data_IF_105142079612
#
_entry.id   IF_105142079612
#
_cell.length_a   1.000
_cell.length_b   1.000
_cell.length_c   1.000
_cell.angle_alpha   90.00
_cell.angle_beta   90.00
_cell.angle_gamma   90.00
#
_symmetry.space_group_name_H-M   'P 1'
#
loop_
_entity.id
_entity.type
_entity.pdbx_description
1 polymer ?
#
# COMPACT_ATOMS: atom_id res chain seq x y z
N UNK A 1 -33.62 -16.47 29.10
CA UNK A 1 -34.54 -14.77 28.98
C UNK A 1 -32.94 -14.24 29.01
N UNK A 2 -33.06 -12.69 28.03
CA UNK A 2 -31.85 -11.96 28.28
C UNK A 2 -31.47 -11.24 29.49
N UNK A 3 -30.51 -11.10 29.69
CA UNK A 3 -29.98 -10.06 30.93
C UNK A 3 -30.56 -9.01 31.34
N UNK A 4 -29.44 -7.67 31.22
CA UNK A 4 -29.59 -6.19 31.29
C UNK A 4 -30.19 -6.30 29.68
N UNK A 5 -32.00 -5.06 29.66
CA UNK A 5 -32.27 -4.66 28.48
C UNK A 5 -32.82 -3.11 28.57
N UNK A 6 -32.46 -2.89 27.35
CA UNK A 6 -33.50 -1.57 26.92
C UNK A 6 -34.09 -2.14 25.59
N UNK A 7 -35.31 -1.72 25.32
CA UNK A 7 -36.06 -2.46 24.03
C UNK A 7 -37.02 -1.06 23.72
N UNK A 8 -37.01 -0.72 22.99
CA UNK A 8 -38.17 0.32 22.35
C UNK A 8 -38.91 -0.40 20.86
N UNK A 9 -40.21 -0.07 20.76
CA UNK A 9 -41.18 -0.77 19.76
C UNK A 9 -40.62 -0.04 18.28
N UNK A 10 -41.07 -0.52 17.29
CA UNK A 10 -40.62 -0.62 16.15
C UNK A 10 -41.54 0.42 15.76
N UNK A 11 -41.98 1.33 16.43
CA UNK A 11 -43.44 2.05 16.12
C UNK A 11 -42.95 3.67 16.04
N UNK A 12 -43.54 4.81 15.44
CA UNK A 12 -43.39 6.11 15.34
C UNK A 12 -43.84 6.94 16.58
N UNK A 13 -43.59 5.79 17.28
CA UNK A 13 -43.58 6.74 18.91
C UNK A 13 -42.63 7.73 19.35
N UNK A 14 -42.45 8.80 20.10
CA UNK A 14 -41.29 9.56 20.40
C UNK A 14 -41.59 9.37 21.86
N UNK A 15 -40.00 9.84 22.12
CA UNK A 15 -39.36 8.91 23.39
C UNK A 15 -37.84 9.38 24.02
N UNK A 16 -37.49 9.38 24.73
CA UNK A 16 -36.15 9.82 25.69
C UNK A 16 -36.38 8.71 26.67
N UNK A 17 -34.76 7.91 26.16
CA UNK A 17 -34.20 6.72 27.73
C UNK A 17 -32.61 7.36 27.85
N UNK A 18 -32.37 8.40 29.04
CA UNK A 18 -31.39 8.76 28.91
C UNK A 18 -30.94 8.60 30.43
N UNK A 19 -29.79 8.57 31.02
CA UNK A 19 -29.33 8.53 32.20
C UNK A 19 -29.49 6.96 33.10
N UNK A 20 -29.71 6.01 31.96
CA UNK A 20 -29.59 4.83 32.75
C UNK A 20 -28.29 3.95 33.40
N UNK A 21 -28.27 3.58 34.59
CA UNK A 21 -26.65 2.91 34.88
C UNK A 21 -27.23 1.11 35.39
N UNK A 22 -26.59 0.70 34.38
CA UNK A 22 -26.57 -0.75 35.17
C UNK A 22 -25.26 -1.37 35.49
N UNK A 23 -25.18 -1.65 37.08
CA UNK A 23 -23.66 -1.78 37.97
C UNK A 23 -23.98 -3.04 38.82
N UNK A 24 -22.68 -3.81 38.66
CA UNK A 24 -22.70 -4.57 39.73
C UNK A 24 -23.10 -6.20 39.17
N UNK A 25 -23.31 -6.78 38.35
CA UNK A 25 -24.53 -7.31 37.84
C UNK A 25 -23.84 -9.01 37.61
N UNK A 26 -24.44 -9.77 38.24
CA UNK A 26 -24.09 -11.11 38.08
C UNK A 26 -25.14 -11.97 36.95
N UNK A 27 -24.75 -12.65 35.70
CA UNK A 27 -25.14 -13.35 34.97
C UNK A 27 -25.43 -15.15 34.96
N UNK A 28 -26.50 -15.85 34.83
CA UNK A 28 -25.95 -17.17 35.07
C UNK A 28 -27.07 -17.38 33.46
N UNK A 29 -25.79 -17.94 32.33
CA UNK A 29 -26.88 -18.78 31.76
C UNK A 29 -28.36 -18.07 30.70
N UNK A 30 -27.98 -16.58 30.90
CA UNK A 30 -28.86 -15.80 30.08
C UNK A 30 -29.02 -15.98 28.84
N UNK A 31 -29.85 -15.63 27.69
CA UNK A 31 -29.30 -15.74 26.16
C UNK A 31 -28.69 -14.91 25.75
N UNK A 32 -28.89 -13.70 25.60
CA UNK A 32 -27.93 -12.25 25.31
C UNK A 32 -27.36 -11.39 26.57
N UNK A 33 -26.69 -11.17 27.36
CA UNK A 33 -26.41 -10.90 28.55
C UNK A 33 -26.54 -9.19 28.52
N UNK A 34 -26.57 -8.36 27.69
CA UNK A 34 -26.36 -6.69 27.54
C UNK A 34 -27.25 -6.55 25.77
N UNK A 35 -28.11 -5.93 25.84
CA UNK A 35 -29.40 -5.73 24.86
C UNK A 35 -29.54 -4.50 24.97
N UNK A 36 -29.85 -3.71 23.66
CA UNK A 36 -30.31 -2.48 23.34
C UNK A 36 -30.97 -2.77 22.05
N UNK A 37 -32.42 -2.82 22.20
CA UNK A 37 -32.87 -3.15 21.19
C UNK A 37 -34.28 -2.02 20.66
N UNK A 38 -33.55 -1.40 20.19
CA UNK A 38 -35.04 -0.61 19.51
C UNK A 38 -35.80 -0.85 18.03
N UNK A 39 -35.86 -2.33 17.45
CA UNK A 39 -36.36 -2.56 16.49
C UNK A 39 -37.08 -4.04 17.11
N UNK A 40 -37.54 -4.12 18.21
CA UNK A 40 -38.44 -4.82 19.00
C UNK A 40 -39.84 -5.11 18.61
N UNK A 41 -40.06 -6.21 18.43
CA UNK A 41 -41.45 -6.62 17.57
C UNK A 41 -41.38 -8.14 17.39
N UNK A 42 -41.94 -8.32 18.75
CA UNK A 42 -42.25 -9.56 18.93
C UNK A 42 -44.00 -10.12 18.20
N UNK A 43 -44.24 -9.70 17.46
CA UNK A 43 -45.78 -10.05 16.62
C UNK A 43 -45.52 -10.08 15.71
N UNK A 44 -45.38 -11.08 14.52
CA UNK A 44 -45.00 -11.37 13.11
C UNK A 44 -45.51 -10.44 12.06
N UNK A 45 -46.06 -9.43 12.60
CA UNK A 45 -46.59 -7.93 11.45
C UNK A 45 -46.71 -7.06 12.26
N UNK A 46 -44.97 -6.27 12.61
CA UNK A 46 -45.01 -4.94 12.62
C UNK A 46 -44.63 -4.14 11.73
N UNK A 47 -45.54 -3.20 11.26
CA UNK A 47 -44.92 -2.11 10.47
C UNK A 47 -43.83 -1.23 10.65
N UNK A 48 -42.86 -1.45 9.71
CA UNK A 48 -41.66 -0.68 9.96
C UNK A 48 -42.02 0.76 10.21
N UNK A 49 -41.88 1.47 11.04
CA UNK A 49 -41.91 2.62 10.77
C UNK A 49 -41.08 3.40 11.43
N UNK A 50 -40.87 5.14 11.23
CA UNK A 50 -39.64 5.53 11.46
C UNK A 50 -39.68 5.65 12.80
N UNK A 51 -38.84 5.12 13.41
CA UNK A 51 -38.24 5.43 15.09
C UNK A 51 -37.59 6.96 15.55
N UNK A 52 -38.87 6.53 16.22
CA UNK A 52 -38.12 8.24 17.38
C UNK A 52 -38.12 8.49 18.38
N UNK A 53 -38.00 7.03 19.33
CA UNK A 53 -37.00 7.08 20.60
C UNK A 53 -35.68 7.12 20.54
N UNK A 54 -35.16 8.30 21.25
CA UNK A 54 -33.82 8.54 21.42
C UNK A 54 -32.92 7.77 22.56
N UNK A 55 -31.66 6.86 22.58
CA UNK A 55 -31.64 6.24 23.62
C UNK A 55 -30.16 7.00 23.98
N UNK A 56 -29.80 7.70 25.28
CA UNK A 56 -28.61 8.02 25.38
C UNK A 56 -28.13 7.95 26.92
N UNK A 57 -26.79 8.40 26.90
CA UNK A 57 -26.48 8.73 28.54
C UNK A 57 -26.94 6.91 29.18
N UNK A 58 -26.13 5.89 28.68
CA UNK A 58 -26.52 4.57 28.71
C UNK A 58 -24.90 3.95 29.77
N UNK A 59 -24.58 3.68 31.42
CA UNK A 59 -23.91 3.28 31.62
C UNK A 59 -24.09 1.96 31.82
N UNK A 60 -23.50 0.67 31.57
CA UNK A 60 -23.22 -0.77 31.58
C UNK A 60 -21.99 -0.86 32.59
N UNK A 61 -21.27 -1.02 33.81
CA UNK A 61 -20.25 -1.03 34.50
C UNK A 61 -20.52 -2.48 35.53
N UNK A 62 -19.40 -3.08 35.56
CA UNK A 62 -19.14 -4.33 36.56
C UNK A 62 -19.91 -5.48 36.29
N UNK A 63 -19.87 -5.85 35.21
CA UNK A 63 -21.11 -6.75 34.24
C UNK A 63 -20.47 -7.81 34.03
N UNK A 64 -20.72 -9.43 34.77
CA UNK A 64 -19.75 -10.73 35.01
C UNK A 64 -20.96 -11.77 34.63
N UNK A 65 -20.34 -12.90 34.08
CA UNK A 65 -20.84 -14.13 34.25
C UNK A 65 -21.44 -14.67 32.96
N UNK A 66 -22.02 -15.60 32.50
CA UNK A 66 -22.33 -16.55 31.37
C UNK A 66 -23.63 -16.54 30.54
N UNK A 67 -23.53 -16.73 29.22
CA UNK A 67 -24.53 -16.56 28.52
C UNK A 67 -24.83 -17.88 27.69
N UNK A 68 -26.27 -18.40 27.22
CA UNK A 68 -26.67 -19.41 26.45
C UNK A 68 -26.27 -19.19 24.74
N UNK A 69 -26.38 -17.95 24.17
CA UNK A 69 -26.13 -17.37 22.92
C UNK A 69 -24.32 -17.68 22.93
N UNK A 70 -23.87 -17.45 21.24
CA UNK A 70 -22.70 -16.69 21.49
C UNK A 70 -22.06 -15.43 21.37
N UNK A 71 -23.45 -14.30 21.06
CA UNK A 71 -23.63 -12.89 20.77
C UNK A 71 -24.15 -12.33 22.18
N UNK A 72 -23.21 -12.09 23.09
CA UNK A 72 -23.63 -11.79 24.89
C UNK A 72 -23.93 -10.23 24.68
N UNK A 73 -23.11 -9.61 23.60
CA UNK A 73 -23.63 -7.68 23.95
C UNK A 73 -24.13 -7.74 22.60
N UNK A 74 -25.45 -6.99 22.11
CA UNK A 74 -26.26 -6.93 21.36
C UNK A 74 -27.17 -5.20 21.61
N UNK A 75 -26.43 -4.52 20.93
CA UNK A 75 -26.76 -2.72 20.63
C UNK A 75 -27.26 -2.93 19.25
N UNK A 76 -28.47 -2.95 19.10
CA UNK A 76 -29.11 -2.62 17.79
C UNK A 76 -30.03 -1.07 17.96
N UNK A 77 -29.36 -0.42 17.53
CA UNK A 77 -30.13 0.87 17.64
C UNK A 77 -30.46 1.53 16.38
N UNK A 78 -31.65 1.81 16.45
CA UNK A 78 -32.39 2.46 15.05
C UNK A 78 -31.30 3.23 14.02
N UNK A 79 -31.74 3.48 12.45
CA UNK A 79 -30.98 3.99 11.37
C UNK A 79 -30.95 5.55 11.83
N UNK A 80 -32.46 5.96 12.24
CA UNK A 80 -32.71 7.16 12.13
C UNK A 80 -32.66 8.24 13.46
N UNK A 81 -32.10 7.10 14.58
CA UNK A 81 -32.45 7.33 15.70
C UNK A 81 -30.84 6.57 16.78
N UNK A 82 -29.89 7.02 16.03
CA UNK A 82 -28.32 6.05 16.98
C UNK A 82 -28.27 6.59 18.62
N UNK A 83 -27.92 5.45 18.99
CA UNK A 83 -28.04 5.57 20.11
C UNK A 83 -26.58 6.23 20.90
N UNK A 84 -26.49 7.16 21.40
CA UNK A 84 -25.49 8.15 22.05
C UNK A 84 -25.03 7.98 22.79
N UNK A 85 -23.60 8.09 23.69
CA UNK A 85 -22.93 8.12 24.80
C UNK A 85 -22.99 6.84 25.30
N UNK A 86 -23.18 5.33 24.59
CA UNK A 86 -23.08 4.13 25.91
C UNK A 86 -21.83 4.24 26.33
N UNK A 87 -21.45 4.01 27.49
CA UNK A 87 -20.43 3.27 28.25
C UNK A 87 -20.77 1.80 28.81
N UNK A 88 -19.33 1.38 28.48
CA UNK A 88 -19.17 0.37 29.09
C UNK A 88 -18.04 -0.46 29.56
N UNK A 89 -18.08 -0.67 31.00
CA UNK A 89 -16.77 -0.13 31.70
C UNK A 89 -16.79 -1.80 32.22
N UNK A 90 -15.55 -2.48 32.76
CA UNK A 90 -15.51 -4.11 33.24
C UNK A 90 -16.57 -5.02 32.80
N UNK A 91 -16.43 -5.05 31.72
CA UNK A 91 -17.86 -6.04 30.99
C UNK A 91 -17.17 -7.53 31.18
N UNK A 92 -17.30 -8.85 32.02
CA UNK A 92 -16.97 -10.14 31.82
C UNK A 92 -17.87 -11.09 31.70
N UNK A 93 -18.07 -11.48 30.77
CA UNK A 93 -19.02 -12.72 29.95
C UNK A 93 -18.44 -13.54 29.51
N UNK A 94 -18.89 -14.87 29.75
CA UNK A 94 -18.29 -16.20 28.94
C UNK A 94 -19.56 -16.85 28.34
N UNK A 95 -19.64 -17.25 26.84
CA UNK A 95 -20.22 -18.30 26.40
C UNK A 95 -20.09 -19.86 27.31
N UNK A 96 -21.45 -19.90 27.69
CA UNK A 96 -21.32 -21.70 27.71
C UNK A 96 -21.71 -22.54 26.55
N UNK A 97 -21.86 -22.22 25.55
CA UNK A 97 -21.17 -23.47 24.27
C UNK A 97 -20.47 -23.72 23.54
N UNK A 98 -20.45 -24.61 22.97
CA UNK A 98 -19.38 -25.33 22.16
C UNK A 98 -18.75 -24.58 21.16
N UNK A 99 -18.71 -23.65 21.17
CA UNK A 99 -18.79 -22.78 19.77
C UNK A 99 -17.58 -21.51 19.56
N UNK A 100 -16.48 -21.33 20.36
CA UNK A 100 -15.23 -20.50 20.85
C UNK A 100 -16.12 -19.89 21.67
N UNK A 101 -15.55 -18.08 22.24
CA UNK A 101 -16.09 -17.14 23.22
C UNK A 101 -16.96 -16.48 23.10
N UNK A 102 -17.23 -15.89 23.74
CA UNK A 102 -19.06 -14.44 23.62
C UNK A 102 -18.57 -13.74 23.01
N UNK A 103 -19.05 -13.01 21.73
CA UNK A 103 -19.29 -12.29 20.98
C UNK A 103 -20.00 -11.19 21.35
N UNK A 104 -19.55 -9.86 20.63
CA UNK A 104 -20.11 -8.78 20.74
C UNK A 104 -20.83 -7.99 19.04
N UNK A 105 -22.42 -7.58 18.91
CA UNK A 105 -22.69 -7.08 17.83
C UNK A 105 -23.49 -5.96 17.80
N UNK A 106 -22.90 -4.17 17.70
CA UNK A 106 -23.67 -3.37 17.59
C UNK A 106 -23.78 -2.86 16.24
N UNK A 107 -25.10 -2.19 15.95
CA UNK A 107 -25.75 -1.47 15.12
C UNK A 107 -26.47 -0.06 15.34
N UNK A 108 -25.81 0.77 14.58
CA UNK A 108 -26.15 2.47 15.05
C UNK A 108 -25.90 2.82 16.54
N UNK A 109 -25.14 2.06 17.08
CA UNK A 109 -24.95 2.68 18.55
C UNK A 109 -23.31 3.49 18.29
N UNK A 110 -23.27 4.52 19.48
CA UNK A 110 -21.91 5.72 19.40
C UNK A 110 -21.83 5.24 21.24
N UNK A 111 -20.52 5.11 21.73
CA UNK A 111 -19.95 4.69 23.12
C UNK A 111 -18.86 5.27 23.08
N UNK A 112 -18.24 4.63 24.56
CA UNK A 112 -16.94 4.72 25.31
C UNK A 112 -16.83 3.76 25.74
N UNK A 113 -15.42 2.62 26.12
CA UNK A 113 -15.32 1.16 26.62
C UNK A 113 -14.12 1.89 27.27
N UNK A 114 -14.32 0.96 28.71
CA UNK A 114 -13.37 1.26 29.45
C UNK A 114 -12.81 -0.39 30.85
N UNK A 115 -11.68 -0.24 31.19
CA UNK A 115 -11.28 -1.51 31.78
C UNK A 115 -11.60 -2.79 30.87
N UNK A 116 -11.93 -3.72 31.71
CA UNK A 116 -12.12 -5.21 31.20
C UNK A 116 -12.99 -5.51 30.20
N UNK A 117 -12.74 -5.69 28.88
CA UNK A 117 -13.75 -5.67 27.87
C UNK A 117 -13.80 -7.68 27.34
N UNK A 118 -14.39 -8.31 28.18
CA UNK A 118 -14.40 -9.84 27.51
C UNK A 118 -16.09 -9.73 27.81
N UNK A 119 -16.61 -10.51 26.24
CA UNK A 119 -16.10 -10.01 24.96
C UNK A 119 -15.74 -8.68 24.50
N UNK A 120 -14.47 -8.77 23.67
CA UNK A 120 -14.40 -7.22 22.92
C UNK A 120 -15.83 -6.29 22.86
N UNK A 121 -15.98 -5.36 23.45
CA UNK A 121 -16.65 -4.58 23.22
C UNK A 121 -16.99 -4.05 21.46
N UNK A 122 -18.25 -4.54 21.18
CA UNK A 122 -18.91 -4.05 19.66
C UNK A 122 -18.89 -2.03 19.72
N UNK A 123 -18.69 -1.40 20.56
CA UNK A 123 -18.33 0.02 20.27
C UNK A 123 -17.47 0.63 20.15
N UNK A 124 -16.25 -0.45 20.26
CA UNK A 124 -14.91 -0.30 19.91
C UNK A 124 -14.36 -0.23 18.26
N UNK A 125 -15.72 -0.92 17.32
CA UNK A 125 -15.37 -1.14 16.55
C UNK A 125 -16.13 0.56 15.56
N UNK A 126 -14.86 1.34 14.96
CA UNK A 126 -15.57 2.26 14.13
C UNK A 126 -15.32 1.31 12.64
N UNK A 127 -17.07 1.28 12.59
CA UNK A 127 -17.04 1.07 11.11
C UNK A 127 -17.23 1.42 9.90
N UNK A 128 -16.46 2.77 10.07
CA UNK A 128 -16.09 3.42 9.04
C UNK A 128 -15.15 4.46 9.01
N UNK A 129 -14.07 4.50 8.08
CA UNK A 129 -12.82 5.20 7.89
C UNK A 129 -12.93 6.76 8.81
N UNK A 130 -14.03 7.54 8.45
CA UNK A 130 -14.20 8.83 9.11
C UNK A 130 -14.36 8.87 10.68
N UNK A 131 -15.23 7.71 11.16
CA UNK A 131 -15.34 7.56 12.31
C UNK A 131 -13.84 7.04 13.34
N UNK A 132 -13.13 5.93 12.70
CA UNK A 132 -12.27 6.19 13.11
C UNK A 132 -10.87 7.30 13.06
N UNK A 133 -11.14 7.37 11.79
CA UNK A 133 -9.60 8.58 12.11
C UNK A 133 -10.27 10.04 13.17
N UNK A 134 -11.79 9.87 13.72
CA UNK A 134 -11.97 10.87 14.74
C UNK A 134 -11.49 10.43 16.35
N UNK A 135 -11.25 9.25 16.29
CA UNK A 135 -10.68 8.26 18.11
C UNK A 135 -9.07 9.11 17.78
N UNK A 136 -9.28 9.30 19.16
CA UNK A 136 -7.97 10.00 19.52
C UNK A 136 -7.20 8.66 20.34
N UNK A 137 -8.10 7.84 20.83
CA UNK A 137 -7.15 5.78 20.56
C UNK A 137 -6.76 5.50 19.41
N UNK A 138 -5.65 4.76 19.37
CA UNK A 138 -5.47 3.53 18.45
C UNK A 138 -6.91 2.84 18.04
N UNK A 139 -7.01 3.03 16.71
CA UNK A 139 -8.56 2.73 16.15
C UNK A 139 -8.47 1.53 14.68
N UNK A 140 -8.84 0.57 14.71
CA UNK A 140 -9.12 -0.06 13.41
C UNK A 140 -10.11 -0.41 12.53
N UNK A 141 -10.03 -0.26 11.08
CA UNK A 141 -10.86 -0.18 10.05
C UNK A 141 -10.58 -1.80 9.58
N UNK A 142 -11.70 -2.57 9.72
CA UNK A 142 -11.83 -4.10 9.53
C UNK A 142 -12.41 -3.91 7.80
N UNK A 143 -11.67 -4.17 6.85
CA UNK A 143 -12.33 -4.99 5.58
C UNK A 143 -12.27 -6.50 5.91
N UNK A 144 -13.14 -7.33 6.09
CA UNK A 144 -14.05 -8.54 6.22
C UNK A 144 -13.02 -9.70 5.59
N UNK A 145 -13.04 -10.86 5.67
CA UNK A 145 -12.67 -11.81 4.53
C UNK A 145 -14.24 -11.79 3.94
N UNK A 146 -14.17 -11.71 2.61
CA UNK A 146 -14.85 -11.57 1.12
C UNK A 146 -14.25 -10.53 -0.46
N UNK A 147 -15.32 -10.39 -1.17
CA UNK A 147 -15.17 -9.52 -2.05
C UNK A 147 -15.98 -8.59 -2.31
N UNK A 148 -15.17 -7.28 -2.27
CA UNK A 148 -15.87 -6.02 -2.45
C UNK A 148 -15.92 -5.27 -3.65
N UNK A 149 -17.00 -4.98 -4.28
CA UNK A 149 -16.28 -4.13 -5.56
C UNK A 149 -16.40 -2.47 -5.18
N UNK A 150 -14.57 -1.95 -5.29
CA UNK A 150 -15.40 -0.66 -4.45
C UNK A 150 -14.50 0.47 -5.61
N UNK A 151 -15.56 1.16 -5.97
CA UNK A 151 -15.11 2.17 -6.53
C UNK A 151 -16.18 3.19 -7.11
N UNK A 152 -15.90 4.54 -8.16
CA UNK A 152 -14.66 4.48 -8.80
C UNK A 152 -14.02 5.03 -8.14
N UNK A 153 -13.96 5.68 -6.89
CA UNK A 153 -12.58 6.11 -5.84
C UNK A 153 -13.26 5.98 -4.74
N UNK A 154 -11.93 5.32 -3.84
CA UNK A 154 -11.87 5.10 -2.19
C UNK A 154 -10.79 6.13 -1.89
N UNK A 155 -11.44 7.56 -1.43
CA UNK A 155 -10.43 7.89 -0.75
C UNK A 155 -10.52 7.70 0.65
N UNK A 156 -9.08 7.62 1.43
CA UNK A 156 -9.16 7.53 3.00
C UNK A 156 -8.32 8.70 3.27
N UNK A 157 -8.88 9.60 3.87
CA UNK A 157 -7.90 11.21 3.98
C UNK A 157 -7.96 11.26 5.02
N UNK A 158 -7.30 11.69 6.00
CA UNK A 158 -7.09 12.77 7.21
C UNK A 158 -7.28 13.96 7.50
N UNK A 159 -6.42 14.75 8.08
CA UNK A 159 -5.95 14.32 9.17
C UNK A 159 -6.89 13.52 10.03
N UNK A 160 -6.09 12.38 10.88
CA UNK A 160 -6.80 11.67 12.04
C UNK A 160 -6.43 12.18 13.87
N UNK A 161 -6.92 12.13 14.31
CA UNK A 161 -6.72 12.23 15.78
C UNK A 161 -5.79 11.35 16.83
N UNK A 162 -6.09 10.24 16.18
CA UNK A 162 -4.72 9.23 16.73
C UNK A 162 -4.36 8.03 15.46
N UNK A 163 -3.58 6.95 15.71
CA UNK A 163 -3.08 6.22 14.78
C UNK A 163 -4.37 5.22 14.45
N UNK A 164 -4.20 5.09 13.07
CA UNK A 164 -5.07 4.47 12.45
C UNK A 164 -4.53 2.94 11.91
N UNK A 165 -5.31 1.78 12.32
CA UNK A 165 -5.17 0.49 11.60
C UNK A 165 -6.00 0.14 10.55
N UNK A 166 -5.97 0.13 9.06
CA UNK A 166 -6.35 -0.68 7.95
C UNK A 166 -6.39 -1.83 8.06
N UNK A 167 -7.29 -2.65 8.27
CA UNK A 167 -7.02 -4.11 8.63
C UNK A 167 -7.57 -4.80 7.25
N UNK A 168 -7.08 -5.16 5.87
CA UNK A 168 -7.75 -5.85 4.96
C UNK A 168 -7.28 -6.89 5.09
N UNK A 169 -8.57 -7.89 5.43
CA UNK A 169 -8.16 -9.74 5.38
C UNK A 169 -9.43 -9.62 4.25
N UNK A 170 -10.07 -9.05 3.46
CA UNK A 170 -10.92 -9.54 2.29
C UNK A 170 -9.85 -8.85 1.04
N UNK A 171 -10.68 -8.92 0.21
CA UNK A 171 -10.44 -8.34 -1.24
C UNK A 171 -10.81 -7.12 -1.41
N UNK A 172 -10.46 -6.00 -2.43
CA UNK A 172 -11.13 -4.84 -2.64
C UNK A 172 -11.00 -5.11 -4.48
N UNK A 173 -11.82 -5.29 -5.25
CA UNK A 173 -12.01 -5.37 -6.51
C UNK A 173 -12.55 -3.78 -7.24
N UNK A 174 -11.74 -3.57 -8.07
CA UNK A 174 -11.80 -2.31 -9.13
C UNK A 174 -12.84 -2.53 -10.07
N UNK A 175 -14.13 -1.69 -10.20
CA UNK A 175 -14.82 -1.77 -11.48
C UNK A 175 -14.38 -1.86 -12.75
N UNK A 176 -15.00 -2.74 -13.78
CA UNK A 176 -14.41 -2.91 -15.13
C UNK A 176 -15.07 -1.74 -16.17
N UNK A 177 -16.38 -0.99 -15.43
CA UNK A 177 -16.64 -0.10 -16.62
C UNK A 177 -15.56 1.13 -17.39
N UNK A 178 -15.97 1.87 -18.04
CA UNK A 178 -15.25 3.04 -18.80
C UNK A 178 -15.22 4.28 -17.41
N UNK A 179 -15.99 4.38 -16.63
CA UNK A 179 -16.24 5.53 -15.59
C UNK A 179 -15.02 5.10 -14.68
N UNK A 180 -14.78 3.96 -14.20
CA UNK A 180 -13.60 3.61 -13.29
C UNK A 180 -12.14 3.77 -14.04
N UNK A 181 -12.22 4.48 -15.26
CA UNK A 181 -10.68 4.52 -15.55
C UNK A 181 -10.56 6.12 -15.73
N UNK A 182 -11.65 7.06 -15.76
CA UNK A 182 -11.88 8.40 -15.22
C UNK A 182 -11.20 9.05 -13.69
N UNK A 183 -10.93 8.59 -12.58
CA UNK A 183 -10.15 8.73 -11.63
C UNK A 183 -8.85 8.11 -11.99
N UNK A 184 -7.64 9.08 -11.83
CA UNK A 184 -5.69 8.37 -11.33
C UNK A 184 -5.87 7.39 -10.36
N UNK A 185 -6.33 7.93 -9.25
CA UNK A 185 -6.04 7.11 -7.95
C UNK A 185 -7.58 6.12 -7.93
N UNK A 186 -7.44 5.00 -7.46
CA UNK A 186 -8.26 4.43 -7.03
C UNK A 186 -9.05 4.07 -5.41
N UNK A 187 -7.74 3.80 -4.80
CA UNK A 187 -7.70 3.70 -3.68
C UNK A 187 -6.69 4.35 -2.65
N UNK A 188 -6.75 5.39 -2.32
CA UNK A 188 -5.73 6.62 -2.19
C UNK A 188 -6.00 7.12 -0.42
N UNK A 189 -4.60 6.90 0.26
CA UNK A 189 -4.44 7.34 1.38
C UNK A 189 -3.83 8.61 1.49
N UNK A 190 -4.05 9.43 2.21
CA UNK A 190 -3.56 10.98 2.08
C UNK A 190 -3.99 11.68 3.35
N UNK A 191 -2.63 12.65 3.68
CA UNK A 191 -2.66 13.25 4.81
C UNK A 191 -3.07 12.70 5.98
N UNK A 192 -2.15 11.62 6.49
CA UNK A 192 -2.08 10.73 7.50
C UNK A 192 -1.13 10.66 7.92
N UNK A 193 -1.13 10.34 9.56
CA UNK A 193 0.48 10.16 10.35
C UNK A 193 0.12 8.65 11.14
N UNK A 194 0.93 7.52 11.13
CA UNK A 194 0.78 6.39 12.42
C UNK A 194 -0.39 5.75 11.69
N UNK A 195 -0.31 5.43 10.33
CA UNK A 195 -0.77 4.34 9.53
C UNK A 195 -0.20 3.25 9.31
N UNK A 196 -1.20 1.95 9.78
CA UNK A 196 -1.01 0.67 9.24
C UNK A 196 -2.14 0.37 8.54
N UNK A 197 -1.32 -0.31 7.55
CA UNK A 197 -2.16 -1.32 6.63
C UNK A 197 -1.78 -3.01 7.04
N UNK A 198 -2.31 -3.84 6.99
CA UNK A 198 -2.12 -5.52 7.16
C UNK A 198 -3.41 -5.54 6.86
N UNK A 199 -3.34 -7.42 6.85
CA UNK A 199 -4.19 -8.34 7.32
C UNK A 199 -4.65 -9.59 6.21
N UNK A 200 -4.14 -9.23 5.58
CA UNK A 200 -3.63 -10.47 3.69
C UNK A 200 -4.53 -10.70 2.93
N UNK A 201 -5.28 -9.55 3.00
CA UNK A 201 -6.16 -9.24 2.19
C UNK A 201 -5.78 -8.70 0.71
N UNK A 202 -6.53 -8.75 -0.60
CA UNK A 202 -5.85 -8.13 -1.47
C UNK A 202 -6.69 -7.15 -2.15
N UNK A 203 -5.70 -5.98 -3.04
CA UNK A 203 -6.51 -5.15 -3.80
C UNK A 203 -6.08 -5.14 -5.60
N UNK A 204 -7.12 -5.95 -5.83
CA UNK A 204 -7.41 -6.36 -7.54
C UNK A 204 -7.73 -4.73 -8.57
N UNK A 205 -7.15 -4.83 -9.30
CA UNK A 205 -7.41 -3.67 -9.84
C UNK A 205 -7.81 -3.56 -11.31
N UNK A 206 -7.85 -5.32 -11.51
CA UNK A 206 -8.84 -5.51 -12.74
C UNK A 206 -8.44 -5.22 -14.01
N UNK A 207 -7.00 -4.92 -14.31
CA UNK A 207 -6.33 -4.52 -15.51
C UNK A 207 -6.50 -4.87 -16.53
N UNK A 208 -7.00 -6.25 -16.82
CA UNK A 208 -7.03 -6.95 -17.70
C UNK A 208 -8.23 -6.32 -18.53
N UNK A 209 -9.11 -5.24 -18.32
CA UNK A 209 -10.28 -4.45 -18.77
C UNK A 209 -10.11 -3.01 -19.09
N UNK A 210 -8.49 -2.91 -18.91
CA UNK A 210 -7.71 -1.57 -19.10
C UNK A 210 -7.10 -1.87 -20.36
N UNK A 211 -5.93 -2.84 -20.23
CA UNK A 211 -4.70 -2.81 -20.71
C UNK A 211 -5.11 -2.29 -22.56
N UNK A 212 -6.10 -3.65 -23.42
CA UNK A 212 -6.26 -3.25 -24.42
C UNK A 212 -6.31 -1.73 -25.01
N UNK A 213 -6.87 -1.10 -24.51
CA UNK A 213 -7.29 0.22 -24.64
C UNK A 213 -5.72 1.43 -24.68
N UNK A 214 -4.66 0.58 -24.08
CA UNK A 214 -3.83 1.67 -24.77
C UNK A 214 -3.51 1.97 -25.91
N UNK A 215 -4.24 2.60 -26.58
CA UNK A 215 -3.56 3.06 -27.70
C UNK A 215 -3.24 4.58 -27.93
N UNK A 216 -1.80 4.48 -27.57
CA UNK A 216 -0.74 5.84 -27.33
C UNK A 216 -0.41 6.07 -28.98
N UNK A 217 -0.30 5.56 -29.88
CA UNK A 217 -0.25 5.31 -31.09
C UNK A 217 0.38 6.90 -31.67
N UNK A 218 -1.26 6.94 -31.75
CA UNK A 218 -1.67 9.38 -32.37
C UNK A 218 -2.19 9.68 -31.38
N UNK A 219 -2.21 9.51 -29.98
CA UNK A 219 -2.41 10.73 -29.40
C UNK A 219 -1.00 11.66 -28.25
N UNK A 220 -1.11 12.87 -28.78
CA UNK A 220 -0.18 13.99 -27.62
C UNK A 220 -0.47 13.72 -26.14
N UNK A 221 -1.35 13.15 -25.68
CA UNK A 221 -1.47 13.24 -24.11
C UNK A 221 -2.13 11.86 -23.98
N UNK A 222 -1.41 10.17 -24.21
CA UNK A 222 -1.53 9.18 -23.33
C UNK A 222 -2.16 9.94 -21.75
N UNK A 223 -3.43 9.30 -21.86
CA UNK A 223 -4.09 9.13 -20.44
C UNK A 223 -3.09 7.93 -19.67
N UNK A 224 -2.93 8.69 -18.49
CA UNK A 224 -2.15 7.63 -17.62
C UNK A 224 -3.42 6.43 -17.10
N UNK A 225 -3.38 5.64 -16.67
CA UNK A 225 -4.07 4.46 -16.38
C UNK A 225 -4.34 4.68 -14.78
N UNK A 226 -5.58 4.13 -14.66
CA UNK A 226 -5.54 4.30 -13.03
C UNK A 226 -4.49 3.78 -12.13
N UNK A 227 -4.25 4.08 -11.32
CA UNK A 227 -2.98 3.47 -9.95
C UNK A 227 -4.43 3.08 -8.97
N UNK A 228 -3.51 1.69 -8.69
CA UNK A 228 -4.79 1.05 -7.67
C UNK A 228 -4.45 1.50 -6.04
N UNK A 229 -3.18 1.84 -5.37
CA UNK A 229 -2.74 1.92 -4.44
C UNK A 229 -1.95 3.91 -4.58
N UNK A 230 -2.31 4.34 -4.00
CA UNK A 230 -1.82 5.86 -3.90
C UNK A 230 -1.70 6.28 -2.33
N UNK A 231 -0.42 6.62 -1.86
CA UNK A 231 -0.09 7.32 -0.88
C UNK A 231 0.27 8.76 -0.73
N UNK A 232 -0.47 9.80 -0.41
CA UNK A 232 0.13 11.10 -0.52
C UNK A 232 0.18 11.66 0.75
N UNK A 233 1.35 12.06 1.07
CA UNK A 233 1.76 13.01 2.52
C UNK A 233 1.49 12.21 3.70
N UNK A 234 1.83 10.84 3.86
CA UNK A 234 1.80 9.75 5.03
C UNK A 234 3.35 10.01 5.27
N UNK A 235 3.07 9.75 6.62
CA UNK A 235 4.00 9.67 7.83
C UNK A 235 4.17 8.78 8.46
N UNK A 236 5.21 8.71 9.48
CA UNK A 236 5.60 7.45 10.54
C UNK A 236 4.37 6.17 9.93
N UNK A 237 4.68 5.21 9.34
CA UNK A 237 3.23 4.69 8.67
C UNK A 237 3.79 2.85 8.05
N UNK A 238 2.93 1.99 8.34
CA UNK A 238 3.72 0.86 7.84
C UNK A 238 2.97 0.19 6.77
N UNK A 239 2.99 -0.36 5.78
CA UNK A 239 2.01 -1.33 5.03
C UNK A 239 2.69 -2.83 4.81
N UNK A 240 2.30 -3.78 5.24
CA UNK A 240 2.55 -4.90 5.52
C UNK A 240 1.70 -6.11 5.53
N UNK A 241 2.27 -7.44 5.01
CA UNK A 241 1.07 -8.69 4.24
C UNK A 241 -0.06 -7.99 4.24
N UNK A 242 0.11 -7.42 2.77
CA UNK A 242 -1.00 -7.27 1.45
C UNK A 242 -0.73 -8.05 0.23
N UNK A 243 -1.14 -7.84 -0.54
CA UNK A 243 -0.91 -8.14 -2.46
C UNK A 243 -1.39 -6.89 -3.12
N UNK A 244 -1.21 -6.57 -4.02
CA UNK A 244 -1.90 -5.60 -4.93
C UNK A 244 -1.87 -6.99 -6.33
N UNK A 245 -2.88 -6.55 -7.13
CA UNK A 245 -3.16 -8.02 -8.34
C UNK A 245 -3.28 -6.97 -9.82
N UNK A 246 -3.36 -6.83 -10.25
CA UNK A 246 -3.46 -6.69 -12.39
C UNK A 246 -4.27 -4.95 -11.99
N UNK A 247 -3.09 -4.71 -11.71
CA UNK A 247 -3.18 -2.71 -11.82
C UNK A 247 -3.67 -2.55 -13.43
N UNK A 248 -4.55 -1.58 -13.95
CA UNK A 248 -4.68 -0.99 -14.54
C UNK A 248 -3.54 -0.34 -15.18
N UNK A 249 -2.86 0.44 -14.11
CA UNK A 249 -1.80 1.40 -14.40
C UNK A 249 -0.83 0.75 -13.14
N UNK A 250 -0.38 1.77 -12.34
CA UNK A 250 0.78 1.44 -11.24
C UNK A 250 0.19 0.93 -10.02
N UNK A 251 0.79 -0.11 -9.54
CA UNK A 251 -0.03 -1.11 -8.32
C UNK A 251 0.26 0.20 -7.31
N UNK A 252 1.15 0.24 -6.93
CA UNK A 252 1.75 1.51 -5.83
C UNK A 252 2.28 3.08 -6.48
N UNK A 253 1.71 3.84 -6.07
CA UNK A 253 2.44 5.58 -5.69
C UNK A 253 2.69 5.98 -4.36
N UNK A 254 3.79 6.53 -4.18
CA UNK A 254 4.56 7.22 -2.73
C UNK A 254 4.61 8.40 -2.92
N UNK A 255 4.23 9.47 -2.98
CA UNK A 255 3.91 11.19 -2.72
C UNK A 255 4.82 11.58 -1.79
N UNK A 256 5.63 12.40 -1.74
CA UNK A 256 5.41 12.78 -0.56
C UNK A 256 5.38 12.37 0.56
N UNK A 257 5.54 11.29 1.07
CA UNK A 257 5.66 10.18 2.34
C UNK A 257 7.44 10.55 2.88
N UNK A 258 7.37 10.49 4.39
CA UNK A 258 7.82 10.46 4.99
C UNK A 258 8.61 8.75 6.58
N UNK A 259 9.62 8.62 6.40
CA UNK A 259 9.24 7.57 7.44
C UNK A 259 7.68 6.34 7.21
N UNK A 260 8.72 5.77 6.23
CA UNK A 260 7.52 4.60 5.76
C UNK A 260 8.44 3.41 5.40
N UNK A 261 7.72 2.08 6.50
CA UNK A 261 8.12 0.62 6.11
C UNK A 261 7.29 0.10 4.99
N UNK A 262 7.21 -0.50 4.24
CA UNK A 262 6.52 -1.82 3.28
C UNK A 262 6.98 -2.80 3.39
N UNK A 263 6.59 -3.76 4.02
CA UNK A 263 7.17 -5.04 4.37
C UNK A 263 6.43 -6.20 3.82
N UNK A 264 6.87 -7.13 3.10
CA UNK A 264 6.28 -8.62 3.03
C UNK A 264 4.97 -8.23 2.01
N UNK A 265 4.95 -7.30 1.43
CA UNK A 265 3.80 -7.49 0.16
C UNK A 265 3.60 -8.17 -1.18
N UNK A 266 2.97 -8.56 -1.73
CA UNK A 266 3.06 -9.34 -2.94
C UNK A 266 2.42 -8.61 -3.82
N UNK A 267 3.22 -8.36 -4.99
CA UNK A 267 2.48 -7.53 -6.32
C UNK A 267 2.37 -8.50 -7.37
N UNK A 268 1.46 -8.63 -8.38
CA UNK A 268 1.48 -9.66 -9.69
C UNK A 268 0.31 -8.88 -10.79
N UNK A 269 1.07 -8.53 -11.97
CA UNK A 269 0.49 -8.71 -12.99
C UNK A 269 1.62 -9.29 -13.96
N UNK A 270 0.37 -10.05 -15.25
CA UNK A 270 1.46 -10.39 -16.39
C UNK A 270 2.22 -9.12 -16.73
N UNK A 271 3.44 -9.83 -17.58
CA UNK A 271 4.86 -9.60 -17.95
C UNK A 271 4.80 -8.48 -19.05
N UNK A 272 3.51 -8.52 -19.80
CA UNK A 272 3.01 -8.05 -21.16
C UNK A 272 1.83 -6.78 -20.64
N UNK A 273 1.96 -6.82 -19.41
CA UNK A 273 0.77 -6.08 -19.16
C UNK A 273 1.65 -4.31 -19.15
N UNK A 274 0.74 -3.11 -19.68
CA UNK A 274 1.39 -2.12 -19.63
C UNK A 274 1.96 -0.98 -18.78
N UNK A 275 2.98 -0.47 -18.67
CA UNK A 275 2.81 0.60 -17.57
C UNK A 275 2.11 0.24 -16.01
N UNK A 276 2.50 -1.16 -15.46
CA UNK A 276 2.39 -1.64 -14.34
C UNK A 276 3.58 -1.33 -13.44
N UNK A 277 3.90 -0.16 -12.74
CA UNK A 277 4.95 -0.50 -12.08
C UNK A 277 4.52 -1.00 -11.00
N UNK A 278 5.27 -1.39 -10.29
CA UNK A 278 5.30 -2.07 -8.72
C UNK A 278 5.40 -1.13 -8.01
N UNK A 279 6.49 -0.49 -7.52
CA UNK A 279 6.27 0.45 -6.45
C UNK A 279 6.57 2.28 -6.82
N UNK A 280 6.43 2.78 -7.34
CA UNK A 280 6.88 4.41 -8.31
C UNK A 280 6.94 4.96 -6.35
N UNK A 281 8.08 5.35 -5.91
CA UNK A 281 8.41 6.54 -5.31
C UNK A 281 8.72 7.77 -6.03
N UNK A 282 8.39 9.08 -5.35
CA UNK A 282 8.89 10.14 -5.70
C UNK A 282 8.82 11.16 -4.42
N UNK A 283 9.85 12.36 -4.43
CA UNK A 283 9.54 13.34 -2.91
C UNK A 283 9.32 12.65 -1.84
N UNK A 284 9.77 11.67 -1.73
CA UNK A 284 9.58 10.73 -0.51
C UNK A 284 11.29 10.80 0.49
N UNK A 285 11.01 10.45 1.73
CA UNK A 285 11.82 10.29 2.14
C UNK A 285 12.38 9.43 3.32
N UNK A 286 13.01 8.62 3.83
CA UNK A 286 13.26 7.38 4.88
C UNK A 286 12.12 6.33 4.37
N UNK A 287 12.47 5.74 3.31
CA UNK A 287 11.40 4.74 3.34
C UNK A 287 11.73 3.19 3.14
N UNK A 288 11.84 2.07 3.51
CA UNK A 288 11.97 0.83 3.25
C UNK A 288 11.15 0.05 2.60
N UNK A 289 11.68 -0.76 1.50
CA UNK A 289 10.90 -1.41 0.81
C UNK A 289 11.73 -3.21 1.20
N UNK A 290 10.89 -3.70 2.09
CA UNK A 290 11.59 -5.12 2.44
C UNK A 290 10.57 -6.61 2.07
N UNK A 291 11.45 -7.24 2.25
CA UNK A 291 10.77 -9.05 2.13
C UNK A 291 9.68 -9.04 1.10
N UNK A 292 9.82 -8.10 -0.44
CA UNK A 292 8.61 -8.85 -0.88
C UNK A 292 9.13 -9.09 -2.55
N UNK A 293 7.72 -9.56 -2.65
CA UNK A 293 7.57 -10.23 -4.32
C UNK A 293 6.72 -9.27 -5.30
N UNK A 294 7.65 -8.61 -6.45
CA UNK A 294 7.07 -8.02 -7.27
C UNK A 294 7.09 -8.55 -8.91
N UNK A 295 6.10 -8.47 -9.37
CA UNK A 295 5.93 -8.84 -11.00
C UNK A 295 4.96 -8.10 -11.51
N UNK A 296 5.77 -7.59 -12.70
CA UNK A 296 4.56 -7.12 -13.62
C UNK A 296 4.96 -6.47 -14.65
N UNK A 297 4.16 -6.00 -15.25
CA UNK A 297 5.29 -5.64 -17.17
C UNK A 297 5.84 -4.35 -17.18
N UNK A 298 6.31 -3.59 -16.36
CA UNK A 298 7.18 -2.42 -15.81
C UNK A 298 8.33 -1.97 -14.76
N UNK A 299 8.50 -1.48 -14.27
CA UNK A 299 9.36 -1.19 -13.52
C UNK A 299 8.79 -2.32 -11.75
N UNK A 300 10.02 -2.59 -11.66
CA UNK A 300 9.46 -3.06 -10.04
C UNK A 300 9.72 -2.22 -8.88
N UNK A 301 10.24 -1.57 -8.70
CA UNK A 301 10.48 -0.06 -8.05
C UNK A 301 10.78 0.62 -9.24
N UNK A 302 10.37 1.97 -9.31
CA UNK A 302 10.98 3.54 -10.03
C UNK A 302 11.15 3.97 -8.96
N UNK A 303 12.31 5.42 -9.24
CA UNK A 303 12.45 6.18 -7.84
C UNK A 303 12.72 7.42 -8.70
N UNK A 304 11.69 8.03 -8.30
CA UNK A 304 11.22 9.39 -8.91
C UNK A 304 12.55 10.87 -8.36
N UNK A 305 12.22 11.94 -8.92
CA UNK A 305 12.54 13.40 -8.03
C UNK A 305 12.39 13.34 -7.05
N UNK A 306 13.19 14.00 -6.37
CA UNK A 306 12.97 14.98 -4.80
C UNK A 306 13.05 13.19 -3.65
N UNK A 307 13.52 11.90 -4.08
CA UNK A 307 13.15 10.86 -3.17
C UNK A 307 15.00 11.06 -2.57
N UNK A 308 14.82 10.69 -1.37
CA UNK A 308 16.06 10.88 -0.03
C UNK A 308 15.87 9.40 0.50
N UNK A 309 17.10 8.95 0.69
CA UNK A 309 17.40 7.70 2.17
C UNK A 309 16.20 6.58 1.42
N UNK A 310 16.39 6.04 0.58
CA UNK A 310 15.41 4.93 0.32
C UNK A 310 15.80 3.90 0.31
N UNK A 311 16.13 2.65 1.05
CA UNK A 311 16.29 1.56 1.28
C UNK A 311 15.26 0.05 0.87
N UNK A 312 16.32 -0.69 -0.20
CA UNK A 312 15.22 -1.87 -1.30
C UNK A 312 16.17 -3.09 -0.58
N UNK A 313 15.38 -3.88 0.23
CA UNK A 313 16.21 -5.36 0.81
C UNK A 313 15.19 -6.40 0.56
N UNK A 314 16.19 -7.48 0.00
CA UNK A 314 15.37 -8.96 0.18
C UNK A 314 14.32 -8.62 -0.89
N UNK A 315 13.98 -8.28 -2.07
CA UNK A 315 13.04 -8.25 -2.93
C UNK A 315 13.50 -8.95 -3.89
N UNK A 316 12.31 -9.92 -4.68
CA UNK A 316 12.07 -10.84 -5.52
C UNK A 316 11.66 -9.97 -6.72
N UNK A 317 12.12 -9.37 -7.46
CA UNK A 317 11.70 -8.67 -8.93
C UNK A 317 11.54 -9.86 -10.15
N UNK A 318 10.53 -9.62 -10.84
CA UNK A 318 10.10 -10.94 -12.20
C UNK A 318 9.25 -11.12 -12.49
N UNK A 319 8.56 -11.02 -13.50
CA UNK A 319 9.28 -10.14 -14.55
C UNK A 319 8.96 -8.90 -14.72
N UNK A 320 9.22 -7.93 -15.36
CA UNK A 320 9.57 -6.70 -15.30
C UNK A 320 10.73 -6.00 -16.13
N UNK A 321 10.93 -4.43 -15.67
CA UNK A 321 11.75 -3.55 -16.26
C UNK A 321 13.17 -3.66 -14.64
N UNK A 322 12.62 -3.92 -13.88
CA UNK A 322 13.81 -4.24 -13.05
C UNK A 322 13.91 -2.97 -11.74
N UNK A 323 14.39 -2.66 -11.08
CA UNK A 323 14.66 -1.52 -10.11
C UNK A 323 15.60 -0.21 -10.76
N UNK A 324 14.05 1.04 -11.08
CA UNK A 324 14.89 1.93 -11.44
C UNK A 324 15.10 3.15 -10.64
N UNK A 325 15.88 3.92 -10.63
CA UNK A 325 15.94 4.85 -10.86
C UNK A 325 15.66 6.23 -11.64
N UNK A 326 14.54 7.08 -11.79
CA UNK A 326 14.08 7.92 -12.82
C UNK A 326 12.72 7.45 -13.57
N UNK A 327 12.28 7.89 -14.37
CA UNK A 327 13.24 8.64 -15.37
C UNK A 327 13.28 10.30 -14.80
N UNK A 328 14.59 10.71 -14.57
CA UNK A 328 14.75 12.21 -13.88
C UNK A 328 15.53 13.54 -15.47
N UNK A 329 15.38 14.36 -15.14
CA UNK A 329 15.04 15.58 -16.09
C UNK A 329 14.28 15.84 -17.31
N UNK A 330 13.14 15.34 -16.78
CA UNK A 330 12.03 15.71 -17.93
C UNK A 330 11.48 17.00 -17.49
N UNK A 331 11.70 17.29 -16.31
CA UNK A 331 10.59 18.93 -16.10
C UNK A 331 12.01 19.40 -15.50
N UNK A 332 11.68 20.81 -15.56
CA UNK A 332 12.18 22.12 -14.73
C UNK A 332 12.22 21.95 -13.16
N UNK A 333 13.54 21.87 -12.72
CA UNK A 333 13.24 22.33 -11.58
C UNK A 333 13.16 21.06 -10.13
N UNK A 334 13.03 19.44 -11.02
CA UNK A 334 13.48 18.65 -10.57
C UNK A 334 14.12 18.18 -9.13
N UNK A 335 13.80 18.04 -7.96
CA UNK A 335 14.73 18.24 -6.57
C UNK A 335 15.31 16.90 -7.12
N UNK A 336 16.85 16.78 -6.06
CA UNK A 336 17.61 15.84 -6.46
C UNK A 336 17.35 14.26 -5.54
N UNK A 337 17.80 13.26 -6.06
CA UNK A 337 17.81 11.75 -5.58
C UNK A 337 19.11 11.64 -4.88
N UNK A 338 18.88 11.29 -3.25
CA UNK A 338 20.21 11.03 -2.56
C UNK A 338 19.86 9.91 -1.49
N UNK A 339 21.06 9.14 -1.98
CA UNK A 339 21.09 7.80 -0.72
C UNK A 339 19.82 6.67 -0.70
N UNK A 340 20.28 5.92 -1.89
CA UNK A 340 19.45 5.20 -2.58
C UNK A 340 20.63 3.60 -2.17
N UNK A 341 19.83 3.13 -1.69
CA UNK A 341 20.37 1.41 -1.11
C UNK A 341 19.48 0.63 -1.70
N UNK A 342 19.84 -0.40 -2.40
CA UNK A 342 19.81 -1.62 -2.92
C UNK A 342 20.20 -3.01 -2.40
N UNK A 343 20.01 -3.89 -1.54
CA UNK A 343 20.13 -4.81 -1.20
C UNK A 343 19.78 -6.54 -1.51
N UNK A 344 20.57 -7.12 -1.48
CA UNK A 344 19.84 -8.53 -1.41
C UNK A 344 18.83 -8.94 -2.37
N UNK A 345 18.74 -8.68 -3.48
CA UNK A 345 17.80 -8.36 -4.98
C UNK A 345 17.74 -9.73 -5.64
N UNK A 346 16.59 -10.70 -5.72
CA UNK A 346 16.97 -11.53 -7.06
C UNK A 346 15.72 -10.78 -8.30
N UNK A 347 16.56 -10.46 -9.50
CA UNK A 347 15.71 -10.10 -10.60
C UNK A 347 15.82 -11.39 -11.59
N UNK A 348 14.33 -11.98 -11.43
CA UNK A 348 14.53 -13.01 -12.63
C UNK A 348 13.90 -11.94 -13.97
N UNK A 349 14.54 -13.14 -15.09
CA UNK A 349 13.28 -12.64 -16.04
C UNK A 349 12.84 -10.97 -16.43
N UNK A 350 13.12 -10.32 -16.05
CA UNK A 350 13.45 -9.09 -16.45
C UNK A 350 13.96 -7.87 -17.40
N UNK A 351 13.65 -7.01 -17.71
CA UNK A 351 14.55 -6.19 -19.33
C UNK A 351 15.85 -5.79 -18.79
N UNK A 352 15.31 -5.26 -17.37
CA UNK A 352 16.78 -4.22 -16.85
C UNK A 352 16.53 -5.20 -15.39
N UNK A 353 18.08 -5.12 -15.27
CA UNK A 353 18.39 -5.25 -13.50
C UNK A 353 18.68 -3.89 -12.55
N UNK A 354 19.35 -3.54 -12.66
CA UNK A 354 19.67 -2.04 -11.78
C UNK A 354 19.83 -1.06 -12.49
N UNK A 355 18.64 0.44 -12.60
CA UNK A 355 19.00 0.79 -13.39
C UNK A 355 19.09 2.28 -13.31
N UNK A 356 19.73 3.56 -14.17
CA UNK A 356 19.81 4.82 -13.69
C UNK A 356 19.36 5.34 -15.04
N UNK A 357 18.17 5.89 -14.64
CA UNK A 357 17.06 6.93 -16.29
C UNK A 357 17.35 8.19 -16.33
N UNK A 358 17.85 9.25 -17.21
CA UNK A 358 17.95 10.68 -17.29
C UNK A 358 17.63 11.07 -18.54
N UNK A 359 17.05 11.79 -19.15
CA UNK A 359 16.43 12.52 -20.21
C UNK A 359 17.55 13.30 -21.17
N UNK A 360 17.68 13.46 -21.74
CA UNK A 360 19.08 14.36 -22.78
C UNK A 360 18.59 15.56 -22.74
N UNK A 361 17.83 16.38 -22.03
CA UNK A 361 17.43 17.39 -21.91
C UNK A 361 18.78 18.66 -21.14
N UNK A 362 19.73 18.90 -21.81
CA UNK A 362 21.12 19.55 -20.93
C UNK A 362 20.30 21.21 -19.89
N UNK A 363 19.24 21.45 -20.29
CA UNK A 363 18.51 23.07 -19.46
C UNK A 363 17.56 22.41 -18.30
N UNK A 364 17.06 20.87 -17.95
CA UNK A 364 17.05 20.69 -16.75
C UNK A 364 17.79 20.19 -16.00
N UNK A 365 18.61 20.78 -14.66
CA UNK A 365 19.58 20.19 -13.82
C UNK A 365 19.07 19.49 -12.45
N UNK A 366 19.56 18.71 -12.20
CA UNK A 366 19.24 17.71 -10.94
C UNK A 366 20.29 16.77 -11.36
N UNK A 367 20.29 16.23 -9.47
CA UNK A 367 21.32 15.37 -9.04
C UNK A 367 21.09 13.95 -8.88
N UNK A 368 22.07 13.11 -8.93
CA UNK A 368 21.76 11.48 -8.16
C UNK A 368 23.07 11.49 -7.55
N UNK A 369 23.06 11.20 -6.52
CA UNK A 369 24.22 10.16 -5.84
C UNK A 369 24.28 9.57 -4.32
N UNK A 370 25.19 9.36 -3.95
CA UNK A 370 25.32 8.35 -2.52
C UNK A 370 23.88 7.16 -3.27
N UNK A 371 24.32 5.90 -4.16
CA UNK A 371 23.65 5.02 -4.77
C UNK A 371 24.73 4.01 -4.39
N UNK A 372 23.69 3.05 -4.13
CA UNK A 372 24.37 1.69 -3.44
C UNK A 372 23.56 0.47 -4.37
N UNK A 373 24.22 -0.18 -5.22
CA UNK A 373 23.00 -1.85 -5.67
C UNK A 373 24.23 -2.75 -5.08
N UNK A 374 23.78 -3.41 -4.10
CA UNK A 374 25.07 -4.59 -3.55
C UNK A 374 24.17 -6.08 -3.33
N UNK A 375 25.26 -7.64 -3.99
CA UNK A 375 24.47 -8.20 -3.35
C UNK A 375 23.07 -8.41 -4.40
N UNK A 376 23.53 -8.42 -5.44
CA UNK A 376 22.33 -8.79 -6.46
C UNK A 376 22.42 -9.97 -7.52
N UNK A 377 21.03 -10.77 -7.85
CA UNK A 377 21.52 -11.98 -8.02
C UNK A 377 20.46 -12.08 -9.39
N UNK A 378 20.73 -12.43 -10.45
CA UNK A 378 20.14 -12.46 -12.18
C UNK A 378 20.02 -13.09 -12.29
N UNK A 379 18.89 -13.83 -12.59
CA UNK A 379 18.62 -15.01 -13.91
C UNK A 379 17.72 -14.25 -14.92
N UNK A 380 18.45 -14.37 -16.08
CA UNK A 380 18.06 -14.53 -17.15
C UNK A 380 17.48 -12.77 -17.51
N UNK A 381 18.03 -12.21 -17.06
CA UNK A 381 18.17 -10.46 -17.03
C UNK A 381 18.18 -9.96 -18.24
N UNK A 382 17.86 -9.09 -19.32
CA UNK A 382 17.95 -8.95 -20.47
C UNK A 382 19.04 -7.56 -20.06
N UNK A 383 19.00 -6.67 -19.41
CA UNK A 383 20.11 -5.54 -19.86
C UNK A 383 20.46 -5.14 -18.30
N UNK A 384 21.38 -6.07 -17.72
CA UNK A 384 21.81 -5.84 -16.12
C UNK A 384 22.02 -5.00 -14.90
N UNK A 385 22.93 -4.35 -15.76
CA UNK A 385 23.13 -2.95 -15.11
C UNK A 385 23.57 -1.49 -16.06
N UNK A 386 23.11 -1.10 -16.32
CA UNK A 386 22.65 0.46 -16.80
C UNK A 386 22.65 1.84 -16.09
N UNK A 387 23.62 2.95 -16.74
CA UNK A 387 23.23 4.26 -16.78
C UNK A 387 22.84 4.78 -18.20
N UNK A 388 21.76 5.15 -18.18
CA UNK A 388 21.32 5.41 -19.62
C UNK A 388 21.16 7.43 -19.78
N UNK A 389 21.85 8.28 -19.81
CA UNK A 389 21.35 9.44 -20.18
C UNK A 389 21.16 10.32 -21.54
N UNK A 390 20.38 9.09 -21.83
CA UNK A 390 19.90 9.53 -23.24
C UNK A 390 18.42 8.78 -23.56
N UNK A 391 17.84 8.36 -22.52
CA UNK A 391 16.60 7.51 -22.23
C UNK A 391 15.66 8.43 -23.08
N UNK A 392 14.99 7.54 -23.92
CA UNK A 392 14.01 7.41 -24.83
C UNK A 392 12.87 6.82 -25.08
N UNK A 393 11.73 6.63 -24.34
CA UNK A 393 11.03 5.72 -24.26
C UNK A 393 9.87 5.33 -25.86
N UNK A 394 10.16 6.85 -26.17
CA UNK A 394 9.09 6.96 -27.74
C UNK A 394 9.73 6.54 -28.98
N UNK A 395 11.23 6.48 -28.67
CA UNK A 395 12.00 6.67 -29.87
C UNK A 395 12.40 7.79 -30.99
N UNK A 396 11.87 8.80 -30.56
CA UNK A 396 11.19 9.81 -31.23
C UNK A 396 12.05 11.28 -30.10
N UNK A 397 12.68 11.02 -29.53
CA UNK A 397 13.15 12.31 -28.65
C UNK A 397 14.51 12.53 -29.42
N UNK A 398 15.01 13.85 -29.03
CA UNK A 398 16.08 14.46 -29.33
C UNK A 398 17.27 13.87 -28.65
N UNK A 399 18.04 13.76 -29.33
CA UNK A 399 19.66 13.12 -28.93
C UNK A 399 20.07 14.07 -28.71
N UNK A 400 21.47 14.18 -27.25
CA UNK A 400 21.76 15.42 -26.99
C UNK A 400 22.16 14.79 -25.59
N UNK A 401 22.42 16.41 -24.64
CA UNK A 401 23.37 15.95 -23.22
C UNK A 401 22.12 16.00 -22.16
N UNK A 402 22.31 15.04 -21.45
CA UNK A 402 21.82 15.34 -20.11
C UNK A 402 22.09 16.24 -19.13
N UNK A 403 21.24 17.24 -18.55
CA UNK A 403 21.17 18.26 -17.14
C UNK A 403 21.69 17.48 -16.04
N UNK A 404 21.33 16.14 -15.73
CA UNK A 404 21.28 15.31 -14.90
C UNK A 404 22.70 15.09 -14.56
N UNK A 405 23.09 15.26 -13.29
CA UNK A 405 24.57 14.93 -12.69
C UNK A 405 24.60 13.70 -12.06
N UNK A 406 25.24 12.63 -12.52
CA UNK A 406 25.40 11.21 -11.86
C UNK A 406 26.79 11.27 -10.96
N UNK A 407 26.81 10.94 -10.16
CA UNK A 407 27.88 10.56 -8.91
C UNK A 407 27.89 9.67 -7.84
N UNK A 408 28.99 9.13 -7.73
CA UNK A 408 29.14 8.47 -6.29
C UNK A 408 27.51 7.26 -6.26
N UNK A 409 28.44 6.41 -7.45
CA UNK A 409 27.07 5.38 -7.66
C UNK A 409 28.18 3.66 -7.85
N UNK A 410 28.00 2.98 -6.46
CA UNK A 410 28.59 1.77 -6.24
C UNK A 410 27.65 0.69 -6.44
N UNK A 411 28.22 -0.35 -7.46
CA UNK A 411 27.84 -1.54 -8.14
C UNK A 411 28.85 -2.88 -7.54
N UNK A 412 27.98 -3.82 -6.23
CA UNK A 412 28.68 -4.40 -5.73
C UNK A 412 28.26 -6.01 -5.64
N UNK A 413 29.04 -6.87 -5.34
CA UNK A 413 28.35 -8.91 -5.76
C UNK A 413 27.06 -8.74 -6.42
N UNK A 414 27.41 -8.22 -7.67
CA UNK A 414 26.09 -8.43 -8.96
C UNK A 414 26.54 -9.53 -9.32
N UNK A 415 25.96 -10.46 -9.66
CA UNK A 415 26.01 -11.72 -10.32
C UNK A 415 25.06 -12.59 -10.67
N UNK A 416 25.40 -13.45 -11.87
CA UNK A 416 24.51 -14.26 -12.11
C UNK A 416 24.52 -14.53 -13.62
N UNK A 417 23.03 -14.21 -14.50
CA UNK A 417 23.28 -14.47 -16.14
C UNK A 417 21.99 -13.32 -16.76
N UNK A 418 22.71 -13.55 -18.03
CA UNK A 418 22.30 -11.74 -18.76
C UNK A 418 21.54 -12.56 -20.13
N UNK A 419 20.63 -11.84 -20.34
CA UNK A 419 20.16 -12.62 -22.32
C UNK A 419 20.50 -11.97 -23.22
N UNK A 420 21.27 -10.41 -23.12
CA UNK A 420 22.06 -9.70 -23.87
C UNK A 420 23.29 -9.82 -24.01
N UNK A 421 24.17 -9.86 -24.57
CA UNK A 421 25.66 -9.80 -24.66
C UNK A 421 26.34 -8.43 -23.86
N UNK A 422 25.89 -7.26 -24.15
CA UNK A 422 25.89 -6.05 -23.32
C UNK A 422 25.23 -6.63 -21.88
N UNK A 423 26.43 -6.85 -21.04
CA UNK A 423 25.40 -6.83 -19.75
C UNK A 423 25.80 -5.09 -18.98
N UNK A 424 26.44 -4.64 -19.10
CA UNK A 424 26.96 -3.34 -18.49
C UNK A 424 27.14 -2.46 -19.52
N UNK A 425 25.92 -1.03 -19.09
CA UNK A 425 25.78 -0.09 -20.21
C UNK A 425 25.63 1.18 -19.38
N UNK A 426 26.98 1.96 -19.29
CA UNK A 426 27.16 3.24 -18.36
C UNK A 426 26.99 4.20 -19.71
N UNK A 427 26.19 4.60 -20.33
CA UNK A 427 25.74 5.95 -21.56
C UNK A 427 25.88 6.93 -20.73
N UNK A 428 26.56 7.47 -20.07
CA UNK A 428 26.55 8.86 -19.79
C UNK A 428 26.77 10.64 -20.63
N UNK A 429 26.50 11.45 -19.96
CA UNK A 429 26.54 12.73 -20.92
C UNK A 429 28.02 13.35 -21.29
N UNK A 430 27.95 13.81 -22.14
CA UNK A 430 29.51 14.15 -22.28
C UNK A 430 29.50 15.39 -21.97
N UNK A 431 28.49 16.57 -21.55
CA UNK A 431 28.52 17.48 -20.67
C UNK A 431 28.57 17.17 -19.03
N UNK A 432 27.97 16.15 -18.97
CA UNK A 432 27.29 16.10 -17.34
C UNK A 432 28.27 14.65 -17.37
N UNK A 433 29.62 14.56 -17.10
CA UNK A 433 29.84 12.77 -16.91
C UNK A 433 29.90 12.36 -16.00
N UNK A 434 29.73 10.76 -15.90
CA UNK A 434 28.90 10.07 -14.59
C UNK A 434 30.42 10.21 -13.43
N UNK A 435 30.24 10.72 -12.41
CA UNK A 435 31.76 10.57 -11.79
C UNK A 435 31.67 9.68 -10.45
N UNK A 436 32.71 9.24 -9.78
CA UNK A 436 32.94 8.14 -8.70
C UNK A 436 32.07 7.05 -9.19
N UNK A 437 32.21 7.00 -10.08
CA UNK A 437 31.52 4.86 -10.41
C UNK A 437 32.53 3.98 -9.34
N UNK A 438 31.65 3.13 -8.70
CA UNK A 438 32.22 2.36 -8.58
C UNK A 438 31.71 0.69 -8.99
N UNK A 439 32.58 -0.39 -9.47
CA UNK A 439 32.17 -1.25 -9.65
C UNK A 439 33.10 -2.64 -8.80
N UNK A 440 32.48 -3.72 -7.70
CA UNK A 440 33.09 -4.46 -7.48
C UNK A 440 32.43 -6.05 -7.31
N UNK A 441 33.58 -6.64 -7.86
CA UNK A 441 33.05 -8.01 -7.36
C UNK A 441 31.24 -8.18 -8.96
N UNK A 442 31.90 -8.06 -10.13
CA UNK A 442 30.54 -7.97 -10.88
C UNK A 442 30.91 -9.84 -11.59
N UNK A 443 30.05 -10.38 -11.68
CA UNK A 443 30.36 -11.76 -12.45
C UNK A 443 28.76 -12.25 -12.70
N UNK A 444 28.59 -11.88 -14.49
CA UNK A 444 27.80 -11.79 -15.07
C UNK A 444 28.14 -12.94 -16.25
N UNK A 445 27.30 -14.05 -16.45
CA UNK A 445 27.19 -14.79 -17.51
C UNK A 445 26.53 -14.87 -18.52
N UNK A 446 26.94 -14.15 -20.06
CA UNK A 446 25.87 -14.36 -21.46
C UNK A 446 25.39 -15.96 -20.96
N UNK A 447 23.64 -15.76 -21.78
CA UNK A 447 23.43 -17.34 -21.52
C UNK A 447 23.02 -17.37 -23.19
N UNK A 448 23.70 -16.47 -24.30
CA UNK A 448 23.49 -16.85 -25.73
C UNK A 448 25.01 -17.53 -26.16
N UNK A 449 24.64 -17.92 -27.46
CA UNK A 449 26.40 -18.46 -28.26
C UNK A 449 26.56 -17.55 -28.81
N UNK A 450 27.10 -16.08 -28.21
CA UNK A 450 27.72 -15.30 -28.76
C UNK A 450 28.65 -15.00 -28.34
N UNK A 451 29.54 -16.02 -27.09
CA UNK A 451 30.39 -15.28 -26.31
C UNK A 451 30.39 -15.34 -25.01
N UNK A 452 31.26 -14.40 -24.39
CA UNK A 452 31.17 -13.78 -23.17
C UNK A 452 30.45 -12.54 -23.01
N UNK A 453 29.83 -12.29 -22.21
CA UNK A 453 29.37 -11.01 -22.11
C UNK A 453 30.23 -9.20 -21.74
N UNK A 454 29.76 -8.79 -22.28
CA UNK A 454 30.80 -7.26 -22.44
C UNK A 454 29.85 -6.40 -22.13
N UNK A 455 31.07 -5.38 -21.60
CA UNK A 455 31.16 -3.70 -20.85
C UNK A 455 30.26 -3.23 -22.13
N UNK A 456 29.75 -1.99 -21.63
CA UNK A 456 29.93 -0.98 -23.17
C UNK A 456 29.87 0.82 -22.32
N UNK A 457 30.77 1.71 -22.62
CA UNK A 457 30.50 3.06 -21.53
C UNK A 457 30.62 4.22 -22.36
N UNK A 458 30.07 5.23 -21.96
CA UNK A 458 30.54 6.50 -22.54
C UNK A 458 30.22 7.43 -21.31
N UNK A 459 31.44 8.22 -21.24
CA UNK A 459 32.27 9.39 -20.36
C UNK A 459 31.92 8.97 -18.64
N UNK A 460 31.89 7.52 -18.78
CA UNK A 460 31.95 7.05 -17.06
C UNK A 460 32.84 7.08 -16.81
N UNK A 461 33.18 8.07 -15.11
CA UNK A 461 34.41 8.21 -14.67
C UNK A 461 34.45 7.41 -13.41
N UNK A 462 35.62 6.63 -13.26
CA UNK A 462 35.63 5.60 -11.76
C UNK A 462 36.52 4.42 -11.60
N UNK A 463 36.28 3.67 -11.15
CA UNK A 463 37.34 2.44 -10.99
C UNK A 463 36.26 1.03 -10.21
N UNK A 464 36.93 0.39 -10.95
CA UNK A 464 36.65 -1.38 -10.80
C UNK A 464 37.70 -2.14 -10.09
N UNK A 465 37.29 -2.76 -8.64
CA UNK A 465 38.16 -3.71 -8.04
C UNK A 465 37.85 -5.01 -7.85
N UNK A 466 38.58 -6.54 -7.57
CA UNK A 466 38.17 -7.49 -7.46
C UNK A 466 37.64 -8.12 -8.64
N UNK A 467 36.73 -9.48 -8.78
CA UNK A 467 36.35 -9.77 -9.95
C UNK A 467 35.54 -8.91 -10.87
N UNK A 468 35.77 -8.59 -12.03
CA UNK A 468 35.06 -8.01 -13.38
C UNK A 468 34.84 -9.12 -14.34
N UNK A 469 33.78 -9.64 -14.40
CA UNK A 469 33.37 -10.34 -15.76
C UNK A 469 32.00 -9.67 -15.87
N UNK A 470 31.14 -9.40 -17.42
CA UNK A 470 32.64 -8.67 -17.95
C UNK A 470 33.49 -7.77 -17.10
N UNK A 471 34.83 -7.35 -18.26
CA UNK A 471 35.67 -6.45 -17.83
C UNK A 471 35.16 -5.17 -17.85
N UNK A 472 35.50 -4.27 -16.86
CA UNK A 472 34.89 -2.83 -16.56
C UNK A 472 35.17 -2.30 -17.61
N UNK A 473 34.76 -1.22 -17.97
CA UNK A 473 34.60 -0.36 -19.35
C UNK A 473 34.85 1.70 -18.85
N UNK A 474 35.16 1.15 -17.31
CA UNK A 474 35.47 2.69 -16.36
C UNK A 474 36.64 3.81 -16.93
N UNK A 475 36.33 4.54 -17.40
CA UNK A 475 37.92 5.61 -17.53
C UNK A 475 38.03 5.88 -16.32
N UNK A 476 39.51 5.85 -15.96
CA UNK A 476 40.26 5.38 -14.93
C UNK A 476 40.44 7.61 -14.80
#
# INVERSE_FOLDING_TARGET
>A
MNGVRIKSWAKPFKGTVTDIVYDHINLNNVSNAIVIDQQYCPAKNCPLGNLEVSISDVHFSNIQGTTTTQIAVALNCSQSNPCQKIEMRDINIAYNGGGGPATSACANAHGSTYGQQQPPSCLAFCKTWKQACQCTEPSTVIIPAGKFLVGPEMDLSGPCKGPINFNLQGDLVAPTDAASLLPLNWVTFRYLNQLTINGGGSIDGQGASAWPHKNCKNQPTCKPFPISLSFAFVNNSAINNIKLLNSKGFHSIMFSCNNIIIDNVGITAPGDSPTTDGIHIANTNNMQILNSVIGTGDDCVSIGPGSKNINIGNVQCGPGHGISIGSLGYTPNEQDVIGVHVSNCNLTSTTNGVRIKSWAKPEYQSSVSDITFDHINLNNVSNPIIIDQQYCPSKTCALGSSGVKISDVHFSNIQGTTMTQIAVTLNCSESNPCQKIKMRDINIAYNGGGGPAKSACANAHGAAYGQENPPSCLIA
#
